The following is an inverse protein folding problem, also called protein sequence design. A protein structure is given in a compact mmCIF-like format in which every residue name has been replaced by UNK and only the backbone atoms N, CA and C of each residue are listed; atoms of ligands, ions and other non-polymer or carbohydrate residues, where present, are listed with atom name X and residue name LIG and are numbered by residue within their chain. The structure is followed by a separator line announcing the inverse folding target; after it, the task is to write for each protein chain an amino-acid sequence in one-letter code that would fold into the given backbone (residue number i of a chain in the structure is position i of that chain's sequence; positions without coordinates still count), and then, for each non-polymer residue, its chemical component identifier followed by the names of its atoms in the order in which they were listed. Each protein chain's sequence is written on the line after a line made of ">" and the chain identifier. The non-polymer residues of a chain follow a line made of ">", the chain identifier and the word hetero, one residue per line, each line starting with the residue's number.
data_IF_769152875886
#
_entry.id   IF_769152875886
#
_cell.length_a   1.000
_cell.length_b   1.000
_cell.length_c   1.000
_cell.angle_alpha   90.00
_cell.angle_beta   90.00
_cell.angle_gamma   90.00
#
_symmetry.space_group_name_H-M   'P 1'
#
loop_
_entity.id
_entity.type
_entity.pdbx_description
1 polymer ?
#
# COMPACT_ATOMS: atom_id res chain seq x y z
N UNK A 1 10.32 -7.54 1.43
CA UNK A 1 9.98 -6.64 1.86
C UNK A 1 8.33 -6.65 1.29
N UNK A 2 8.12 -6.68 0.04
CA UNK A 2 6.73 -6.93 -0.54
C UNK A 2 5.80 -8.04 0.11
N UNK A 3 6.07 -9.55 0.39
CA UNK A 3 5.02 -10.09 1.04
C UNK A 3 4.22 -10.01 2.29
N UNK A 4 4.91 -8.74 3.33
CA UNK A 4 4.57 -8.77 5.06
C UNK A 4 4.27 -7.23 4.69
N UNK A 5 3.67 -6.34 4.05
CA UNK A 5 3.48 -4.89 4.14
C UNK A 5 1.96 -4.48 5.11
N UNK A 6 1.03 -5.48 5.52
CA UNK A 6 0.49 -5.66 6.74
C UNK A 6 1.04 -5.25 8.11
N UNK A 7 2.14 -5.74 8.34
CA UNK A 7 3.19 -5.74 9.48
C UNK A 7 3.69 -4.75 9.46
N UNK A 8 4.04 -3.95 10.62
CA UNK A 8 4.46 -2.81 11.11
C UNK A 8 5.93 -3.42 11.11
N UNK A 9 6.89 -2.96 9.90
CA UNK A 9 8.38 -3.28 9.20
C UNK A 9 9.03 -1.93 9.88
N UNK A 10 9.51 -1.50 11.43
CA UNK A 10 9.99 -0.68 10.84
C UNK A 10 11.60 -0.84 10.37
N UNK A 11 11.65 0.24 9.95
CA UNK A 11 13.19 0.51 8.95
C UNK A 11 14.26 -0.33 9.99
N UNK A 12 14.07 -0.05 11.52
CA UNK A 12 15.47 -0.82 12.25
C UNK A 12 15.09 -2.59 12.40
N UNK A 13 13.86 -3.51 11.87
CA UNK A 13 13.74 -4.71 11.96
C UNK A 13 14.17 -5.43 10.02
N UNK A 14 14.01 -4.06 9.03
CA UNK A 14 14.91 -4.79 8.03
C UNK A 14 16.47 -4.38 7.90
N UNK A 15 16.60 -3.37 8.65
CA UNK A 15 18.08 -3.63 8.70
C UNK A 15 18.85 -4.47 9.39
N UNK A 16 18.13 -5.22 10.46
CA UNK A 16 18.50 -6.11 11.49
C UNK A 16 18.46 -7.16 10.86
N UNK A 17 17.65 -7.47 9.95
CA UNK A 17 17.37 -8.69 8.87
C UNK A 17 18.39 -8.80 8.07
N UNK A 18 18.88 -7.51 7.15
CA UNK A 18 20.16 -7.62 6.74
C UNK A 18 21.29 -8.14 7.37
N UNK A 19 21.24 -8.09 8.06
CA UNK A 19 22.98 -8.06 9.20
C UNK A 19 23.58 -6.54 9.44
N UNK A 20 22.91 -5.17 9.03
CA UNK A 20 23.28 -3.79 9.24
C UNK A 20 22.29 -2.87 9.60
N UNK A 21 23.46 -1.87 10.30
CA UNK A 21 22.94 -1.02 10.99
C UNK A 21 22.04 -0.30 10.17
N UNK A 22 21.15 0.10 11.01
CA UNK A 22 20.27 1.21 9.75
C UNK A 22 20.55 2.37 8.98
N UNK A 23 21.33 2.92 9.35
CA UNK A 23 22.35 3.80 8.40
C UNK A 23 22.64 3.27 6.98
N UNK A 24 23.34 2.24 7.51
CA UNK A 24 24.10 1.19 6.34
C UNK A 24 23.20 0.82 5.82
N UNK A 25 22.33 0.16 5.85
CA UNK A 25 21.25 -0.48 5.16
C UNK A 25 20.15 0.50 4.81
N UNK A 26 19.63 2.05 4.90
CA UNK A 26 19.04 3.14 4.50
C UNK A 26 19.97 3.97 3.14
N UNK A 27 21.32 3.93 3.33
CA UNK A 27 22.25 4.46 2.22
C UNK A 27 22.34 3.38 1.22
N UNK A 28 22.57 1.98 1.65
CA UNK A 28 22.86 0.89 0.30
C UNK A 28 20.92 0.64 0.08
N UNK A 29 20.21 1.12 0.61
CA UNK A 29 18.78 0.75 -0.41
C UNK A 29 18.91 1.95 -1.07
N UNK A 30 19.14 3.31 -0.93
CA UNK A 30 18.96 4.25 -1.66
C UNK A 30 19.79 4.02 -2.94
N UNK A 31 20.74 4.14 -2.41
CA UNK A 31 21.91 3.65 -3.69
C UNK A 31 21.70 2.81 -4.67
N UNK A 32 20.40 1.69 -4.51
CA UNK A 32 19.88 0.75 -5.23
C UNK A 32 18.51 1.25 -5.79
N UNK A 33 17.61 1.68 -5.22
CA UNK A 33 16.52 1.67 -5.43
C UNK A 33 16.46 3.37 -5.58
N UNK A 34 17.08 4.41 -5.51
CA UNK A 34 16.84 5.97 -5.77
C UNK A 34 16.17 6.23 -4.78
N UNK A 35 15.34 5.85 -3.62
CA UNK A 35 14.27 6.22 -2.68
C UNK A 35 15.25 6.06 -1.43
N UNK A 36 14.58 6.34 -0.68
CA UNK A 36 14.06 6.57 0.96
C UNK A 36 13.54 4.87 1.30
N UNK A 37 14.19 3.96 2.29
CA UNK A 37 13.51 3.11 2.18
C UNK A 37 11.52 3.49 2.89
N UNK A 38 11.58 4.44 3.84
CA UNK A 38 10.05 5.00 4.32
C UNK A 38 9.62 5.36 2.83
N UNK A 39 10.08 5.87 1.82
CA UNK A 39 9.44 6.26 0.61
C UNK A 39 8.89 5.37 -0.34
N UNK A 40 10.03 4.22 0.09
CA UNK A 40 9.74 3.07 -0.77
C UNK A 40 8.66 2.69 -0.13
N UNK A 41 8.14 2.16 1.03
CA UNK A 41 7.80 1.47 1.73
C UNK A 41 6.36 2.36 1.77
N UNK A 42 5.96 3.84 1.95
CA UNK A 42 4.68 4.26 1.53
C UNK A 42 4.65 4.15 -0.14
N UNK A 43 5.27 3.85 -1.01
CA UNK A 43 4.78 3.94 -2.21
C UNK A 43 4.19 2.41 -2.73
N UNK A 44 4.86 1.29 -2.10
CA UNK A 44 4.10 0.07 -2.21
C UNK A 44 3.02 -0.02 -1.17
N UNK A 45 3.02 0.64 -0.09
CA UNK A 45 1.26 0.17 0.45
C UNK A 45 0.28 1.16 -0.29
N UNK A 46 0.66 2.37 -0.84
CA UNK A 46 -0.41 3.29 -2.00
C UNK A 46 -0.48 1.52 -3.08
N UNK A 47 0.42 1.29 -3.54
CA UNK A 47 0.09 0.34 -4.50
C UNK A 47 -0.71 -0.64 -4.08
N UNK A 48 -0.46 -1.49 -2.82
CA UNK A 48 -1.30 -2.24 -2.60
C UNK A 48 -2.62 -1.97 -1.96
N UNK A 49 -2.77 -0.50 -1.37
CA UNK A 49 -4.15 0.01 -1.25
C UNK A 49 -5.23 0.14 -2.52
N UNK A 50 -4.32 0.62 -3.47
CA UNK A 50 -5.21 0.52 -4.74
C UNK A 50 -5.73 -0.69 -5.49
N UNK A 51 -4.64 -1.46 -5.66
CA UNK A 51 -5.20 -3.00 -5.75
C UNK A 51 -6.49 -3.82 -4.94
N UNK A 52 -6.34 -3.21 -3.38
CA UNK A 52 -7.29 -3.67 -3.18
C UNK A 52 -8.54 -3.12 -2.85
N UNK A 53 -8.36 -1.66 -3.27
CA UNK A 53 -9.77 -1.04 -3.60
C UNK A 53 -10.41 -1.34 -5.27
N UNK A 54 -9.44 -1.55 -5.95
CA UNK A 54 -9.94 -2.37 -7.46
C UNK A 54 -10.39 -3.41 -7.47
N UNK A 55 -10.06 -4.59 -6.38
CA UNK A 55 -10.12 -6.20 -6.72
C UNK A 55 -11.55 -6.11 -5.34
N UNK A 56 -11.35 -5.80 -4.38
CA UNK A 56 -12.03 -6.42 -3.57
C UNK A 56 -13.59 -4.82 -2.89
N UNK A 57 -14.08 -4.63 -3.63
CA UNK A 57 -15.35 -3.21 -3.62
C UNK A 57 -16.15 -3.61 -2.01
N UNK A 58 -16.60 -4.93 -1.63
CA UNK A 58 -16.81 -5.26 -0.77
C UNK A 58 -16.07 -4.78 0.80
N UNK A 59 -14.77 -4.82 0.46
CA UNK A 59 -13.93 -4.85 1.89
C UNK A 59 -13.85 -3.06 2.25
N UNK A 60 -14.29 -2.65 3.86
CA UNK A 60 -14.34 -1.51 3.95
C UNK A 60 -13.29 -0.88 4.49
N UNK A 61 -13.16 0.51 4.59
CA UNK A 61 -11.71 1.46 4.09
C UNK A 61 -11.04 1.19 5.07
N UNK A 62 -11.37 1.04 6.06
CA UNK A 62 -10.22 0.38 7.51
C UNK A 62 -9.74 -0.78 7.21
N UNK A 63 -10.58 -1.67 6.89
CA UNK A 63 -10.04 -2.81 6.81
C UNK A 63 -9.03 -3.25 5.66
N UNK A 64 -9.16 -1.91 4.52
CA UNK A 64 -8.35 -1.78 3.46
C UNK A 64 -6.78 -0.73 3.97
N UNK A 65 -7.05 -0.04 4.54
CA UNK A 65 -5.90 0.62 5.65
C UNK A 65 -5.19 -0.55 6.26
N UNK A 66 -5.79 -1.18 7.27
CA UNK A 66 -5.02 -2.10 7.78
C UNK A 66 -4.28 -3.59 6.87
N UNK A 67 -4.81 -3.95 5.69
CA UNK A 67 -4.12 -4.41 5.10
C UNK A 67 -3.46 -3.98 4.46
N UNK A 68 -2.66 -2.98 4.07
CA UNK A 68 -2.24 -2.16 3.38
C UNK A 68 -1.08 -1.98 3.69
N UNK A 69 -1.32 -1.83 5.61
CA UNK A 69 0.13 -1.50 6.35
C UNK A 69 0.45 0.15 6.79
N UNK A 70 -1.33 0.77 6.55
CA UNK A 70 -1.17 1.85 7.14
C UNK A 70 -1.53 1.93 8.33
N UNK A 71 -1.94 1.02 8.93
CA UNK A 71 -2.84 0.77 10.68
C UNK A 71 -3.68 1.82 10.65
N UNK A 72 -4.21 2.88 9.88
CA UNK A 72 -5.29 3.41 9.92
C UNK A 72 -5.65 4.12 8.48
N UNK A 73 -7.35 4.34 8.50
CA UNK A 73 -7.75 4.72 7.57
C UNK A 73 -7.48 6.49 7.68
N UNK A 74 -7.25 6.99 8.80
CA UNK A 74 -6.82 8.57 8.36
C UNK A 74 -5.57 8.54 7.94
N UNK A 75 -4.31 7.72 8.30
CA UNK A 75 -3.20 7.83 7.97
C UNK A 75 -3.51 7.10 6.36
N UNK A 76 -4.16 6.33 5.69
CA UNK A 76 -4.16 6.13 4.53
C UNK A 76 -4.42 7.13 3.90
N UNK A 77 -5.93 8.05 4.59
CA UNK A 77 -6.29 9.10 3.41
C UNK A 77 -5.42 10.42 3.73
N UNK A 78 -4.84 10.72 4.56
CA UNK A 78 -3.50 11.34 4.48
C UNK A 78 -2.56 10.80 3.38
N UNK A 79 -2.27 10.12 3.42
CA UNK A 79 -0.49 9.83 2.06
C UNK A 79 -1.00 9.67 1.01
N UNK A 80 -2.66 8.97 0.64
CA UNK A 80 -3.82 9.40 -0.84
C UNK A 80 -3.92 10.56 -0.93
N UNK A 81 -3.80 11.77 -0.43
CA UNK A 81 -4.27 13.13 -0.70
C UNK A 81 -3.00 13.78 -0.72
N UNK A 82 -1.49 13.44 -0.51
CA UNK A 82 -0.19 13.94 -0.55
C UNK A 82 -0.09 13.26 -1.70
N UNK A 83 0.19 12.11 -2.35
CA UNK A 83 0.61 11.66 -3.32
C UNK A 83 -0.31 11.01 -4.49
N UNK A 84 -1.62 11.29 -4.39
CA UNK A 84 -2.33 10.89 -5.39
C UNK A 84 -3.70 11.99 -6.14
N UNK A 85 -3.47 13.15 -5.06
CA UNK A 85 -4.47 14.23 -5.08
C UNK A 85 -5.75 13.71 -4.93
N UNK A 86 -6.07 12.23 -4.61
CA UNK A 86 -7.39 12.12 -4.39
C UNK A 86 -7.68 10.99 -3.15
N UNK A 87 -9.14 10.97 -2.35
CA UNK A 87 -9.85 9.90 -1.37
C UNK A 87 -9.49 8.55 -1.58
N UNK A 88 -9.35 7.45 -0.70
CA UNK A 88 -9.62 6.22 -1.25
C UNK A 88 -11.04 6.23 -1.87
N UNK A 89 -11.81 7.20 -0.90
CA UNK A 89 -13.54 6.32 -1.17
C UNK A 89 -13.70 6.98 -2.93
N UNK A 90 -13.37 8.12 -3.13
CA UNK A 90 -12.88 8.67 -4.79
C UNK A 90 -12.57 7.72 -5.25
N UNK A 91 -11.54 7.35 -5.07
CA UNK A 91 -10.31 6.70 -6.18
C UNK A 91 -11.20 5.08 -6.37
N UNK A 92 -11.93 4.62 -5.13
CA UNK A 92 -12.69 3.40 -5.23
C UNK A 92 -14.24 3.63 -6.26
N UNK A 93 -14.85 4.87 -5.76
CA UNK A 93 -15.87 4.92 -6.61
C UNK A 93 -15.57 5.52 -8.01
N UNK A 94 -14.87 6.37 -8.52
CA UNK A 94 -14.14 6.42 -10.00
C UNK A 94 -13.73 5.24 -10.92
N UNK A 95 -13.22 4.36 -9.92
CA UNK A 95 -13.07 2.49 -10.53
C UNK A 95 -13.78 1.77 -10.24
N UNK A 96 -14.85 2.05 -9.56
CA UNK A 96 -15.93 0.92 -9.44
C UNK A 96 -16.72 1.67 -11.04
N UNK A 97 -16.66 2.84 -11.32
CA UNK A 97 -17.83 3.24 -12.31
C UNK A 97 -17.05 3.33 -13.77
N UNK A 98 -15.63 2.86 -13.94
CA UNK A 98 -14.88 2.26 -14.72
C UNK A 98 -14.90 1.20 -15.14
N UNK A 99 -15.48 0.31 -14.41
CA UNK A 99 -15.68 -1.63 -14.17
C UNK A 99 -17.16 -1.58 -15.13
N UNK A 100 -16.35 -1.69 -16.44
CA UNK A 100 -18.13 -1.99 -17.52
C UNK A 100 -18.97 -3.05 -16.34
N UNK A 101 -20.29 -2.72 -16.47
CA UNK A 101 -20.93 -3.61 -15.66
C UNK A 101 -21.39 -5.04 -15.95
N UNK A 102 -20.52 -5.16 -16.62
CA UNK A 102 -20.53 -6.95 -17.47
C UNK A 102 -19.46 -7.74 -17.57
N UNK A 103 -18.83 -7.80 -15.63
CA UNK A 103 -17.83 -9.11 -15.87
C UNK A 103 -18.64 -9.91 -14.68
N UNK A 104 -18.70 -10.52 -15.69
CA UNK A 104 -20.12 -12.03 -15.18
C UNK A 104 -19.62 -12.64 -14.00
N UNK A 105 -20.17 -13.45 -13.16
CA UNK A 105 -19.96 -14.57 -12.16
C UNK A 105 -19.80 -15.68 -12.88
N UNK A 106 -18.18 -15.85 -13.39
CA UNK A 106 -17.40 -16.73 -13.48
C UNK A 106 -18.19 -18.30 -12.59
N UNK A 107 -19.14 -18.96 -13.17
CA UNK A 107 -19.35 -20.32 -12.20
C UNK A 107 -18.79 -21.14 -11.99
N UNK A 108 -17.90 -21.47 -10.84
CA UNK A 108 -17.09 -22.04 -10.28
C UNK A 108 -17.90 -23.80 -10.26
N UNK A 109 -16.73 -24.42 -11.59
CA UNK A 109 -16.47 -25.49 -11.77
C UNK A 109 -16.90 -26.46 -10.80
#
# INVERSE_FOLDING_TARGET
>A
MRERLQEDQPIAALAARAGMSVRTFQRRFEATTGMTPGEWLLSERLRRARDLLEKQTAISLDDVAAASGFGSLATMRHHFRERLAVSPSDYRKRFANLKPAGSVPSPLR
#
